data_IF_629194491168
#
_entry.id   IF_629194491168
#
_cell.length_a   1.000
_cell.length_b   1.000
_cell.length_c   1.000
_cell.angle_alpha   90.00
_cell.angle_beta   90.00
_cell.angle_gamma   90.00
#
_symmetry.space_group_name_H-M   'P 1'
#
loop_
_entity.id
_entity.type
_entity.pdbx_description
1 polymer ?
#
# COMPACT_ATOMS: atom_id res chain seq x y z
N UNK A 1 25.26 15.23 -13.19
CA UNK A 1 25.42 14.54 -11.86
C UNK A 1 24.83 13.24 -11.95
N UNK A 2 25.84 12.29 -11.15
CA UNK A 2 25.23 10.67 -11.27
C UNK A 2 24.53 10.55 -9.87
N UNK A 3 23.27 10.65 -9.90
CA UNK A 3 22.84 10.02 -9.09
C UNK A 3 23.07 8.47 -8.54
N UNK A 4 23.84 8.35 -7.26
CA UNK A 4 23.86 7.09 -6.69
C UNK A 4 22.30 6.49 -6.08
N UNK A 5 22.33 5.73 -6.70
CA UNK A 5 21.51 4.48 -5.95
C UNK A 5 21.10 4.18 -4.79
N UNK A 6 22.16 4.68 -3.82
CA UNK A 6 21.88 4.61 -2.60
C UNK A 6 21.24 5.70 -1.91
N UNK A 7 21.07 7.08 -2.72
CA UNK A 7 20.68 7.89 -2.07
C UNK A 7 19.01 8.34 -2.48
N UNK A 8 18.71 7.12 -3.36
CA UNK A 8 17.13 7.46 -3.54
C UNK A 8 16.70 6.80 -2.36
N UNK A 9 15.71 6.75 -2.21
CA UNK A 9 14.80 6.12 -0.99
C UNK A 9 14.48 5.04 -1.24
N UNK A 10 14.78 3.93 -0.81
CA UNK A 10 14.15 2.73 -0.76
C UNK A 10 12.94 2.52 -0.45
N UNK A 11 11.96 2.92 -1.77
CA UNK A 11 10.69 3.12 -1.84
C UNK A 11 10.80 1.50 -1.78
N UNK A 12 10.12 0.66 -1.02
CA UNK A 12 9.85 -0.76 -0.55
C UNK A 12 8.76 -0.87 -1.94
N UNK A 13 9.29 -1.58 -2.97
CA UNK A 13 7.91 -1.72 -4.01
C UNK A 13 7.42 -2.87 -3.76
N UNK A 14 5.44 -2.41 -3.11
CA UNK A 14 4.30 -3.15 -2.34
C UNK A 14 3.83 -3.45 -3.71
N UNK A 15 4.07 -4.54 -4.29
CA UNK A 15 3.21 -5.80 -5.14
C UNK A 15 1.78 -6.13 -3.87
N UNK A 16 0.46 -5.21 -4.39
CA UNK A 16 -0.50 -5.38 -3.44
C UNK A 16 -1.04 -6.82 -4.70
N UNK A 17 -1.35 -7.46 -4.14
CA UNK A 17 -2.18 -9.15 -4.59
C UNK A 17 -3.81 -8.68 -5.07
N UNK A 18 -3.74 -8.83 -5.96
CA UNK A 18 -5.40 -8.66 -6.48
C UNK A 18 -6.27 -9.52 -7.15
N UNK A 19 -6.87 -10.15 -7.31
CA UNK A 19 -8.15 -10.94 -7.80
C UNK A 19 -9.16 -10.07 -8.42
N UNK A 20 -9.54 -10.16 -9.57
CA UNK A 20 -10.46 -9.62 -10.65
C UNK A 20 -11.96 -10.30 -10.29
N UNK A 21 -12.02 -11.65 -10.12
CA UNK A 21 -13.00 -12.00 -9.79
C UNK A 21 -13.25 -11.80 -8.37
N UNK A 22 -12.33 -11.00 -7.28
CA UNK A 22 -13.05 -10.42 -6.22
C UNK A 22 -13.89 -9.26 -5.70
N UNK A 23 -15.06 -9.61 -5.46
CA UNK A 23 -15.64 -8.72 -5.27
C UNK A 23 -15.62 -7.48 -4.24
N UNK A 24 -14.30 -6.52 -4.53
CA UNK A 24 -13.81 -5.54 -4.02
C UNK A 24 -14.72 -4.45 -3.43
N UNK A 25 -15.05 -4.65 -1.80
CA UNK A 25 -16.02 -3.75 -1.08
C UNK A 25 -15.59 -2.31 -1.23
N UNK A 26 -16.65 -1.28 -0.98
CA UNK A 26 -16.31 -0.19 -0.46
C UNK A 26 -15.44 0.10 0.92
N UNK A 27 -14.88 -0.61 1.41
CA UNK A 27 -14.11 -0.59 2.62
C UNK A 27 -12.57 -0.72 2.23
N UNK A 28 -12.34 -1.72 1.08
CA UNK A 28 -10.75 -1.81 0.64
C UNK A 28 -11.11 -0.69 0.04
N UNK A 29 -11.70 -0.62 -0.96
CA UNK A 29 -11.65 0.67 -2.50
C UNK A 29 -11.05 1.94 -1.44
N UNK A 30 -12.05 2.43 -0.74
CA UNK A 30 -11.75 3.99 -0.06
C UNK A 30 -10.44 3.30 0.69
N UNK A 31 -9.89 2.56 1.30
CA UNK A 31 -8.66 2.44 2.10
C UNK A 31 -7.61 2.88 0.76
N UNK A 32 -7.32 2.46 -0.21
CA UNK A 32 -6.76 1.90 -1.73
C UNK A 32 -6.75 3.80 -1.98
N UNK A 33 -7.63 4.25 -2.67
CA UNK A 33 -7.91 5.88 -2.95
C UNK A 33 -7.08 6.05 -1.55
N UNK A 34 -7.25 6.26 -0.73
CA UNK A 34 -6.07 7.28 0.76
C UNK A 34 -4.90 6.96 0.31
N UNK A 35 -4.06 5.75 0.02
CA UNK A 35 -3.38 5.27 -0.42
C UNK A 35 -2.94 6.06 -1.40
N UNK A 36 -2.99 6.18 -2.42
CA UNK A 36 -3.26 6.45 -3.62
C UNK A 36 -2.96 8.36 -3.79
N UNK A 37 -3.68 9.14 -3.16
CA UNK A 37 -3.78 10.12 -2.82
C UNK A 37 -2.72 10.07 -1.70
N UNK A 38 -2.33 10.04 -0.64
CA UNK A 38 -1.08 10.14 -0.06
C UNK A 38 0.43 9.82 -0.65
N UNK A 39 0.17 9.25 -1.88
CA UNK A 39 1.50 8.71 -2.60
C UNK A 39 1.50 10.28 -3.86
N UNK A 40 0.66 10.40 -4.31
CA UNK A 40 0.44 11.66 -4.76
C UNK A 40 0.72 12.92 -4.28
N UNK A 41 0.52 12.80 -3.02
CA UNK A 41 0.73 14.34 -1.85
C UNK A 41 2.16 14.05 -1.74
N UNK A 42 2.88 13.19 -2.23
CA UNK A 42 4.02 12.79 -0.90
C UNK A 42 4.07 12.77 0.26
N UNK A 43 3.07 12.18 0.66
CA UNK A 43 2.83 12.22 2.81
C UNK A 43 3.35 11.36 3.12
N UNK A 44 3.63 11.82 4.46
CA UNK A 44 4.72 11.20 5.07
C UNK A 44 4.32 9.86 5.80
N UNK A 45 2.56 9.86 5.23
CA UNK A 45 1.89 8.78 6.29
C UNK A 45 1.56 7.35 4.97
N UNK A 46 2.34 7.50 3.96
CA UNK A 46 2.28 6.63 2.98
C UNK A 46 2.78 5.23 4.10
N UNK A 47 3.82 5.08 4.39
CA UNK A 47 4.24 3.82 5.46
C UNK A 47 3.25 2.64 6.11
N UNK A 48 2.98 4.13 6.61
CA UNK A 48 1.35 3.57 7.48
C UNK A 48 0.01 2.75 6.83
N UNK A 49 -0.35 3.66 5.86
CA UNK A 49 -1.29 3.69 5.19
C UNK A 49 -1.50 2.23 4.33
N UNK A 50 -0.31 1.69 4.17
CA UNK A 50 0.26 0.56 3.29
C UNK A 50 0.16 -0.09 4.33
N UNK A 51 0.82 -0.31 5.64
CA UNK A 51 1.01 -1.10 6.44
C UNK A 51 -0.34 -1.77 7.07
N UNK A 52 -0.82 -0.70 7.33
CA UNK A 52 -2.92 -0.61 7.32
C UNK A 52 -3.11 -1.54 6.60
N UNK A 53 -3.31 -1.30 4.94
CA UNK A 53 -3.99 -2.09 4.34
C UNK A 53 -3.29 -3.25 4.60
N UNK A 54 -2.46 -3.57 4.38
CA UNK A 54 -1.76 -5.05 4.52
C UNK A 54 -2.64 -5.90 5.71
N UNK A 55 -2.26 -5.52 6.93
CA UNK A 55 -2.79 -6.13 8.02
C UNK A 55 -4.11 -6.29 7.68
N UNK A 56 -5.22 -5.15 6.83
CA UNK A 56 -6.79 -5.11 7.38
C UNK A 56 -7.26 -6.32 5.80
N UNK A 57 -6.42 -6.18 4.91
CA UNK A 57 -7.18 -6.52 3.36
C UNK A 57 -6.49 -7.58 2.92
N UNK A 58 -4.85 -7.62 2.98
CA UNK A 58 -4.50 -8.91 2.79
C UNK A 58 -4.03 -9.86 3.46
N UNK A 59 -3.55 -9.50 4.90
CA UNK A 59 -3.59 -10.38 6.21
C UNK A 59 -4.58 -10.34 6.62
N UNK A 60 -5.45 -10.51 6.76
CA UNK A 60 -6.71 -9.69 8.63
C UNK A 60 -5.99 -10.94 9.25
N UNK A 61 -5.78 -10.22 10.37
CA UNK A 61 -5.39 -10.30 11.48
C UNK A 61 -5.89 -12.13 12.06
N UNK A 62 -7.34 -12.18 11.11
CA UNK A 62 -8.02 -13.58 11.55
C UNK A 62 -7.84 -14.24 10.76
N UNK A 63 -7.16 -14.36 10.15
CA UNK A 63 -6.36 -16.19 9.10
C UNK A 63 -4.85 -16.01 9.68
N UNK A 64 -5.27 -17.33 10.79
CA UNK A 64 -3.77 -17.79 10.89
C UNK A 64 -3.41 -17.90 9.42
N UNK A 65 -1.90 -17.76 9.21
CA UNK A 65 -1.46 -18.34 8.18
C UNK A 65 -1.00 -20.12 8.81
#
# INVERSE_FOLDING_TARGET
TKIDPSQLPQYMTASIPYNDHQHMDNATLSSLIKILRAINDDSSAVPTLLTDYILTVVCPKTVVC
#
